data_IF_583764213433
#
_entry.id   IF_583764213433
#
_cell.length_a   1.000
_cell.length_b   1.000
_cell.length_c   1.000
_cell.angle_alpha   90.00
_cell.angle_beta   90.00
_cell.angle_gamma   90.00
#
_symmetry.space_group_name_H-M   'P 1'
#
loop_
_entity.id
_entity.type
_entity.pdbx_description
1 polymer ?
#
# COMPACT_ATOMS: atom_id res chain seq x y z
N UNK A 1 3.91 -18.67 -2.50
CA UNK A 1 2.57 -20.06 -2.81
C UNK A 1 1.65 -19.58 -2.81
N UNK A 2 0.60 -20.32 -2.94
CA UNK A 2 -0.66 -20.87 -3.84
C UNK A 2 -1.41 -19.71 -3.06
N UNK A 3 -1.49 -19.34 -1.86
CA UNK A 3 -2.01 -17.55 -0.95
C UNK A 3 -1.95 -16.81 -1.65
N UNK A 4 -0.92 -16.83 -2.42
CA UNK A 4 -0.51 -15.19 -3.08
C UNK A 4 -1.24 -15.01 -4.06
N UNK A 5 -1.51 -16.34 -4.83
CA UNK A 5 -2.24 -16.08 -6.33
C UNK A 5 -3.88 -16.21 -6.08
N UNK A 6 -3.95 -15.95 -4.53
CA UNK A 6 -5.71 -16.29 -5.43
C UNK A 6 -5.95 -15.15 -4.12
N UNK A 7 -7.67 -14.90 -4.27
CA UNK A 7 -8.32 -13.49 -3.57
C UNK A 7 -9.25 -14.48 -2.91
N UNK A 8 -9.86 -13.22 -1.41
CA UNK A 8 -11.10 -13.49 -0.55
C UNK A 8 -12.04 -13.25 -1.30
N UNK A 9 -13.04 -13.74 -1.30
CA UNK A 9 -14.53 -13.27 -1.43
C UNK A 9 -14.71 -12.67 -0.14
N UNK A 10 -16.44 -12.03 -0.73
CA UNK A 10 -16.80 -11.10 0.35
C UNK A 10 -17.16 -12.17 1.90
N UNK A 11 -17.19 -13.95 1.58
CA UNK A 11 -17.66 -14.78 2.14
C UNK A 11 -16.57 -15.50 3.10
N UNK A 12 -15.46 -14.42 3.01
CA UNK A 12 -13.79 -15.16 3.27
C UNK A 12 -13.54 -16.76 3.04
N UNK A 13 -14.29 -17.26 1.61
CA UNK A 13 -13.42 -18.01 0.68
C UNK A 13 -12.16 -17.57 -0.24
N UNK A 14 -11.50 -18.80 0.01
CA UNK A 14 -10.25 -18.11 -1.29
C UNK A 14 -10.84 -18.50 -2.82
N UNK A 15 -10.98 -17.90 -3.75
CA UNK A 15 -10.50 -18.04 -4.87
C UNK A 15 -9.58 -17.63 -5.89
N UNK A 16 -9.63 -18.57 -7.27
CA UNK A 16 -8.64 -18.85 -8.12
C UNK A 16 -8.93 -16.89 -9.13
N UNK A 17 -8.06 -16.64 -8.90
CA UNK A 17 -8.89 -15.18 -9.77
C UNK A 17 -8.70 -15.27 -11.61
N UNK A 18 -9.97 -14.81 -11.73
CA UNK A 18 -9.86 -15.09 -13.37
C UNK A 18 -9.50 -14.04 -14.61
N UNK A 19 -8.29 -14.39 -14.86
CA UNK A 19 -7.27 -12.78 -15.71
C UNK A 19 -8.36 -12.30 -16.96
N UNK A 20 -9.19 -13.32 -16.80
CA UNK A 20 -10.15 -12.51 -18.05
C UNK A 20 -10.96 -11.30 -17.58
N UNK A 21 -11.28 -10.99 -16.44
CA UNK A 21 -11.65 -10.05 -15.45
C UNK A 21 -11.40 -9.26 -14.80
N UNK A 22 -11.44 -7.94 -15.49
CA UNK A 22 -10.55 -6.61 -15.09
C UNK A 22 -10.59 -6.17 -13.36
N UNK A 23 -11.58 -6.37 -13.05
CA UNK A 23 -11.79 -6.78 -11.74
C UNK A 23 -10.72 -7.88 -10.96
N UNK A 24 -11.00 -8.83 -11.43
CA UNK A 24 -10.05 -10.01 -10.46
C UNK A 24 -8.37 -9.10 -10.69
N UNK A 25 -7.80 -9.01 -12.00
CA UNK A 25 -6.55 -8.60 -12.41
C UNK A 25 -6.25 -7.18 -11.27
N UNK A 26 -7.23 -6.30 -11.13
CA UNK A 26 -7.12 -5.22 -10.23
C UNK A 26 -7.10 -5.54 -9.08
N UNK A 27 -7.66 -6.92 -8.27
CA UNK A 27 -7.77 -7.07 -7.18
C UNK A 27 -6.52 -7.72 -6.45
N UNK A 28 -6.12 -8.98 -7.37
CA UNK A 28 -4.60 -8.97 -7.76
C UNK A 28 -3.62 -8.30 -7.62
N UNK A 29 -3.38 -7.35 -8.83
CA UNK A 29 -2.60 -6.36 -8.04
C UNK A 29 -2.32 -5.53 -7.07
N UNK A 30 -3.52 -5.00 -6.14
CA UNK A 30 -3.49 -4.64 -5.52
C UNK A 30 -2.77 -5.60 -4.07
N UNK A 31 -3.35 -6.45 -4.18
CA UNK A 31 -2.82 -7.74 -3.12
C UNK A 31 -1.11 -7.62 -3.53
N UNK A 32 -0.50 -7.28 -4.89
CA UNK A 32 1.22 -7.74 -4.54
C UNK A 32 1.39 -6.82 -4.48
N UNK A 33 0.93 -5.57 -4.42
CA UNK A 33 1.54 -4.10 -4.33
C UNK A 33 1.58 -3.52 -2.47
N UNK A 34 0.01 -4.56 -2.09
CA UNK A 34 0.57 -4.35 -0.49
C UNK A 34 1.55 -4.82 0.07
N UNK A 35 1.79 -6.14 -0.57
CA UNK A 35 2.53 -7.43 0.01
C UNK A 35 4.32 -6.50 -0.01
N UNK A 36 4.15 -5.80 -1.27
CA UNK A 36 5.64 -5.29 -1.62
C UNK A 36 5.25 -4.01 -0.21
N UNK A 37 4.55 -3.42 -0.21
CA UNK A 37 5.10 -1.86 1.12
C UNK A 37 5.11 -2.85 2.45
N UNK A 38 4.69 -4.25 2.63
CA UNK A 38 4.51 -4.45 3.84
C UNK A 38 6.18 -5.15 4.18
N UNK A 39 6.70 -5.51 2.95
CA UNK A 39 8.21 -5.66 2.87
C UNK A 39 9.08 -4.09 3.50
N UNK A 40 8.24 -3.13 3.01
CA UNK A 40 8.66 -1.70 3.47
C UNK A 40 8.62 -1.16 4.52
N UNK A 41 7.90 -1.80 5.32
CA UNK A 41 7.30 -1.48 6.58
C UNK A 41 8.32 -2.15 7.30
N UNK A 42 8.95 -3.70 6.93
CA UNK A 42 9.96 -4.62 7.71
C UNK A 42 10.89 -4.05 7.95
N UNK A 43 11.51 -3.33 6.61
CA UNK A 43 12.61 -2.79 6.20
C UNK A 43 13.08 -1.27 7.61
N UNK A 44 13.90 -0.66 8.10
CA UNK A 44 14.46 0.08 8.52
C UNK A 44 15.31 0.95 8.04
N UNK A 45 15.46 2.53 8.70
CA UNK A 45 15.69 3.54 7.79
C UNK A 45 15.23 3.66 6.60
N UNK A 46 15.87 4.86 5.75
CA UNK A 46 15.63 5.39 4.50
C UNK A 46 15.18 4.63 3.72
N UNK A 47 14.17 4.66 2.55
CA UNK A 47 14.04 3.92 1.72
C UNK A 47 14.69 4.44 0.73
N UNK A 48 15.42 3.72 -0.10
CA UNK A 48 16.27 4.26 -1.39
C UNK A 48 15.86 3.55 -3.14
N UNK A 49 15.55 2.07 -2.82
CA UNK A 49 14.57 1.78 -3.37
C UNK A 49 12.89 0.98 -3.07
N UNK A 50 12.11 1.87 -4.28
CA UNK A 50 10.44 1.42 -3.82
C UNK A 50 10.00 1.78 -4.83
N UNK A 51 8.52 1.58 -5.09
CA UNK A 51 8.12 1.91 -6.20
C UNK A 51 6.90 2.60 -5.32
N UNK A 52 6.53 3.85 -6.20
CA UNK A 52 5.09 4.96 -5.70
C UNK A 52 4.11 3.77 -5.55
N UNK A 53 3.29 3.50 -6.83
CA UNK A 53 2.55 2.71 -6.54
C UNK A 53 1.83 1.84 -5.58
N UNK A 54 3.30 1.39 -5.49
CA UNK A 54 3.02 0.40 -3.79
C UNK A 54 3.10 1.15 -2.56
N UNK A 55 3.75 2.45 -2.78
CA UNK A 55 3.33 3.50 -1.40
C UNK A 55 1.90 4.00 -1.44
N UNK A 56 1.62 4.51 -2.63
CA UNK A 56 -0.04 4.55 -2.54
C UNK A 56 -0.99 3.89 -2.17
N UNK A 57 -1.01 2.00 -2.07
CA UNK A 57 -1.53 1.48 -1.89
C UNK A 57 -1.62 1.13 -0.12
N UNK A 58 -0.30 0.98 -0.02
CA UNK A 58 -0.51 0.58 1.45
C UNK A 58 -1.00 1.86 2.21
N UNK A 59 -0.69 3.23 1.76
CA UNK A 59 -1.18 4.40 2.36
C UNK A 59 -3.12 4.47 2.21
N UNK A 60 -3.29 4.02 1.25
CA UNK A 60 -5.02 4.40 1.13
C UNK A 60 -5.30 2.66 1.72
N UNK A 61 -4.78 2.11 2.34
CA UNK A 61 -5.19 0.89 2.95
C UNK A 61 -4.74 1.23 4.51
N UNK A 62 -3.90 2.00 4.86
CA UNK A 62 -3.37 2.44 6.41
C UNK A 62 -4.57 3.83 6.91
N UNK A 63 -5.19 4.30 5.82
CA UNK A 63 -5.74 5.52 5.97
C UNK A 63 -7.11 4.88 6.63
N UNK A 64 -7.38 4.17 5.28
CA UNK A 64 -8.84 2.96 5.77
C UNK A 64 -9.13 2.86 7.33
N UNK A 65 -7.51 1.81 7.53
CA UNK A 65 -7.57 1.23 9.18
C UNK A 65 -7.51 2.52 10.14
N UNK A 66 -7.44 3.54 9.22
CA UNK A 66 -7.31 4.77 10.67
C UNK A 66 -5.96 4.83 11.46
N UNK A 67 -4.64 4.24 11.06
CA UNK A 67 -3.08 3.89 11.41
C UNK A 67 -2.36 5.09 10.43
N UNK A 68 -3.02 6.54 11.09
CA UNK A 68 -2.18 7.16 10.30
C UNK A 68 -1.02 7.55 11.23
N UNK A 69 -0.39 7.02 12.04
CA UNK A 69 0.85 7.03 12.75
C UNK A 69 2.02 6.27 11.59
N UNK A 70 1.51 5.24 10.99
CA UNK A 70 1.97 4.06 10.02
C UNK A 70 2.59 5.32 8.99
N UNK A 71 1.33 5.85 8.33
CA UNK A 71 1.56 6.61 7.07
C UNK A 71 2.72 7.59 7.69
N UNK A 72 2.58 8.27 8.59
CA UNK A 72 3.27 9.50 8.79
C UNK A 72 4.99 8.84 9.11
N UNK A 73 5.00 7.82 9.58
CA UNK A 73 6.80 6.92 9.80
C UNK A 73 6.99 6.64 8.58
N UNK A 74 5.84 6.13 7.86
CA UNK A 74 6.86 5.60 6.31
C UNK A 74 6.73 6.71 5.16
N UNK A 75 6.06 7.88 5.28
CA UNK A 75 6.76 8.92 4.78
C UNK A 75 7.65 9.33 4.96
N UNK A 76 8.03 9.68 6.15
CA UNK A 76 9.20 10.38 7.09
C UNK A 76 10.28 9.49 6.27
N UNK A 77 10.35 8.03 6.02
CA UNK A 77 12.04 7.54 5.96
C UNK A 77 11.29 7.73 4.00
N UNK A 78 10.38 8.26 2.97
CA UNK A 78 10.76 8.17 2.03
C UNK A 78 12.12 9.95 1.87
N UNK A 79 12.10 9.42 0.03
CA UNK A 79 12.94 10.56 -0.03
C UNK A 79 11.92 12.18 -0.05
N UNK A 80 12.12 13.24 0.13
CA UNK A 80 11.53 14.15 0.58
C UNK A 80 10.46 14.80 -0.53
N UNK A 81 11.50 14.37 -1.53
CA UNK A 81 11.07 14.50 -3.19
C UNK A 81 10.45 14.13 -4.08
N UNK A 82 10.29 12.55 -3.62
CA UNK A 82 9.27 11.76 -3.34
C UNK A 82 7.96 11.77 -3.08
N UNK A 83 8.00 12.46 -2.08
CA UNK A 83 6.66 13.03 -1.23
C UNK A 83 6.22 14.18 -1.73
N UNK A 84 7.09 15.43 -2.36
CA UNK A 84 6.28 16.72 -2.50
C UNK A 84 5.91 16.04 -4.38
N UNK A 85 6.32 15.45 -4.79
CA UNK A 85 5.93 15.54 -6.18
C UNK A 85 4.76 13.97 -6.32
N UNK A 86 4.09 13.07 -5.92
CA UNK A 86 3.53 12.60 -5.37
C UNK A 86 2.35 13.35 -4.98
N UNK A 87 1.26 13.80 -5.28
CA UNK A 87 0.04 14.32 -4.63
C UNK A 87 -0.78 13.49 -3.91
N UNK A 88 -0.89 12.16 -3.88
CA UNK A 88 -1.48 11.31 -3.25
C UNK A 88 -0.75 11.13 -2.10
N UNK A 89 0.79 10.79 -2.24
CA UNK A 89 1.37 10.55 -1.01
C UNK A 89 1.41 11.77 -0.30
N UNK A 90 1.38 13.04 -0.38
CA UNK A 90 1.78 14.40 0.07
C UNK A 90 0.20 14.09 0.71
N UNK A 91 -0.50 14.10 0.20
CA UNK A 91 -1.98 14.19 0.58
C UNK A 91 -2.14 13.70 2.10
N UNK A 92 -1.82 12.11 1.75
CA UNK A 92 -2.11 11.43 2.91
C UNK A 92 -1.21 11.56 4.30
N UNK A 93 -0.19 12.34 3.81
CA UNK A 93 1.06 12.01 4.95
C UNK A 93 0.74 13.86 5.56
N UNK A 94 0.15 14.82 5.13
CA UNK A 94 -0.12 16.25 5.41
C UNK A 94 -1.51 15.87 6.58
N UNK A 95 -2.25 15.13 5.72
CA UNK A 95 -3.95 15.07 6.84
C UNK A 95 -3.06 13.94 7.73
N UNK A 96 -2.83 13.13 8.08
CA UNK A 96 -2.25 12.36 8.68
C UNK A 96 -1.16 12.99 9.96
N UNK A 97 -0.99 13.90 9.33
CA UNK A 97 0.15 14.52 10.36
C UNK A 97 -0.59 15.60 10.99
N UNK A 98 -1.92 16.25 11.00
CA UNK A 98 -2.88 16.75 11.62
C UNK A 98 -3.51 15.51 12.52
N UNK A 99 -3.66 14.39 12.13
CA UNK A 99 -4.27 13.40 13.20
C UNK A 99 -3.79 12.62 14.33
N UNK A 100 -2.19 12.54 14.10
CA UNK A 100 -1.35 12.06 15.22
C UNK A 100 -1.14 12.78 16.22
#
# INVERSE_FOLDING_TARGET
ILEENFLMDDSNKWYIPDITKEGDIAKLREKKLWKEFEGYLASKGKLKIFRSEAIRVGFARLWKDKNYQAIVDMAERLPEQTVQEDANILMYYDISLSRV
#
